data_IF_461377516949
#
_entry.id   IF_461377516949
#
_cell.length_a   1.000
_cell.length_b   1.000
_cell.length_c   1.000
_cell.angle_alpha   90.00
_cell.angle_beta   90.00
_cell.angle_gamma   90.00
#
_symmetry.space_group_name_H-M   'P 1'
#
loop_
_entity.id
_entity.type
_entity.pdbx_description
1 polymer ?
#
# COMPACT_ATOMS: atom_id res chain seq x y z
N UNK A 1 -10.58 -19.72 -3.25
CA UNK A 1 -10.20 -20.59 -2.31
C UNK A 1 -10.78 -20.47 -0.98
N UNK A 2 -11.34 -21.38 -0.23
CA UNK A 2 -11.77 -21.28 0.99
C UNK A 2 -10.91 -21.08 1.96
N UNK A 3 -11.32 -20.37 3.21
CA UNK A 3 -10.48 -20.07 4.57
C UNK A 3 -9.99 -21.26 5.15
N UNK A 4 -8.44 -21.13 5.13
CA UNK A 4 -7.61 -22.71 5.81
C UNK A 4 -8.36 -23.04 7.04
N UNK A 5 -8.68 -21.60 7.97
CA UNK A 5 -9.40 -21.66 9.39
C UNK A 5 -8.12 -21.26 10.02
N UNK A 6 -6.87 -21.17 9.82
CA UNK A 6 -5.78 -21.05 10.89
C UNK A 6 -5.06 -19.63 10.24
N UNK A 7 -5.39 -19.28 8.99
CA UNK A 7 -4.76 -17.89 8.02
C UNK A 7 -3.62 -18.79 6.96
N UNK A 8 -3.15 -18.19 6.38
CA UNK A 8 -2.67 -18.30 5.45
C UNK A 8 -0.93 -18.50 6.17
N UNK A 9 0.24 -19.78 6.00
CA UNK A 9 1.16 -20.26 6.45
C UNK A 9 1.86 -18.89 6.68
N UNK A 10 2.60 -17.97 6.12
CA UNK A 10 3.40 -16.52 5.44
C UNK A 10 2.31 -14.98 5.68
N UNK A 11 1.36 -15.24 5.98
CA UNK A 11 0.51 -13.74 6.26
C UNK A 11 -0.10 -13.89 7.78
N UNK A 12 -0.10 -14.68 8.28
CA UNK A 12 -0.85 -15.14 9.60
C UNK A 12 -1.98 -14.41 9.78
N UNK A 13 -2.60 -14.30 10.82
CA UNK A 13 -3.94 -13.63 11.31
C UNK A 13 -4.13 -12.53 11.91
N UNK A 14 -3.17 -11.31 12.06
CA UNK A 14 -2.70 -10.39 12.92
C UNK A 14 -2.90 -8.97 11.43
N UNK A 15 -3.93 -8.78 10.79
CA UNK A 15 -3.69 -7.45 10.23
C UNK A 15 -4.19 -6.51 11.32
N UNK A 16 -3.28 -5.31 11.07
CA UNK A 16 -3.65 -3.93 12.01
C UNK A 16 -3.93 -2.84 10.49
N UNK A 17 -4.91 -1.94 10.43
CA UNK A 17 -5.62 -0.96 10.01
C UNK A 17 -4.91 0.16 10.57
N UNK A 18 -4.10 1.03 9.65
CA UNK A 18 -3.00 2.38 10.21
C UNK A 18 -3.91 3.63 9.61
N UNK A 19 -4.97 4.06 10.15
CA UNK A 19 -5.36 5.57 10.08
C UNK A 19 -4.22 6.25 10.06
N UNK A 20 -4.83 7.04 8.47
CA UNK A 20 -4.26 8.31 8.52
C UNK A 20 -4.95 9.60 8.97
N UNK A 21 -4.49 10.69 9.29
CA UNK A 21 -4.68 11.33 9.82
C UNK A 21 -4.57 13.29 9.61
N UNK A 22 -5.24 14.17 9.03
CA UNK A 22 -4.43 15.48 8.76
C UNK A 22 -2.85 15.87 9.53
N UNK A 23 -2.49 15.21 9.98
CA UNK A 23 -1.06 14.92 10.59
C UNK A 23 -0.24 13.79 10.28
N UNK A 24 -1.04 12.73 9.87
CA UNK A 24 -0.64 11.42 10.14
C UNK A 24 -0.38 10.90 9.10
N UNK A 25 0.58 10.25 8.50
CA UNK A 25 0.37 9.76 6.88
C UNK A 25 1.27 8.39 7.15
N UNK A 26 0.83 7.58 7.15
CA UNK A 26 1.83 5.93 6.79
C UNK A 26 1.88 5.53 5.50
N UNK A 27 3.09 4.91 5.76
CA UNK A 27 3.49 3.81 4.79
C UNK A 27 4.02 2.81 4.95
N UNK A 28 4.16 1.69 4.03
CA UNK A 28 4.33 0.30 4.62
C UNK A 28 5.47 -0.13 3.68
N UNK A 29 6.31 -0.79 4.35
CA UNK A 29 7.58 -1.91 3.91
C UNK A 29 7.89 -2.76 4.73
N UNK A 30 8.51 -3.80 4.05
CA UNK A 30 8.92 -5.05 5.02
C UNK A 30 10.58 -4.88 4.47
N UNK A 31 11.56 -4.53 5.49
CA UNK A 31 12.82 -4.32 5.17
C UNK A 31 13.73 -5.59 5.01
N UNK A 32 12.97 -6.57 5.85
CA UNK A 32 13.38 -7.78 6.07
C UNK A 32 13.33 -8.99 4.43
N UNK A 33 11.98 -8.82 3.76
CA UNK A 33 11.69 -9.51 2.39
C UNK A 33 10.48 -8.48 1.63
N UNK A 34 9.33 -8.78 2.24
CA UNK A 34 8.03 -8.68 1.14
C UNK A 34 7.01 -8.86 1.86
N UNK A 35 6.91 -9.19 3.31
CA UNK A 35 5.49 -9.40 3.65
C UNK A 35 4.78 -8.62 3.79
N UNK A 36 3.55 -9.16 3.02
CA UNK A 36 2.83 -8.27 2.73
C UNK A 36 0.97 -8.70 3.15
N UNK A 37 0.08 -7.90 3.61
CA UNK A 37 -1.60 -8.60 3.69
C UNK A 37 -2.54 -8.97 2.55
N UNK A 38 -1.65 -9.94 1.82
CA UNK A 38 -2.19 -10.71 1.32
C UNK A 38 -3.66 -11.39 1.02
N UNK A 39 -4.25 -11.64 2.03
CA UNK A 39 -5.37 -12.18 2.09
C UNK A 39 -6.46 -11.31 1.77
N UNK A 40 -6.58 -9.70 1.93
CA UNK A 40 -7.21 -8.72 1.74
C UNK A 40 -6.12 -7.81 0.71
N UNK A 41 -5.38 -7.79 0.17
CA UNK A 41 -4.45 -7.07 -0.73
C UNK A 41 -3.98 -7.54 -2.05
N UNK A 42 -4.19 -8.92 -2.16
CA UNK A 42 -3.53 -9.62 -3.31
C UNK A 42 -2.27 -9.76 -3.58
N UNK A 43 -1.64 -9.71 -4.27
CA UNK A 43 0.09 -9.92 -3.82
C UNK A 43 0.90 -8.70 -4.15
N UNK A 44 1.83 -8.85 -3.54
CA UNK A 44 3.04 -7.19 -3.46
C UNK A 44 3.41 -7.12 -4.79
N UNK A 45 3.75 -5.50 -5.30
CA UNK A 45 4.10 -5.05 -6.31
C UNK A 45 5.18 -5.58 -6.44
N UNK A 46 6.12 -5.50 -7.78
CA UNK A 46 7.65 -5.97 -8.02
C UNK A 46 8.24 -4.74 -7.16
N UNK A 47 8.04 -3.69 -7.24
CA UNK A 47 8.59 -2.45 -6.77
C UNK A 47 8.93 -2.46 -5.35
N UNK A 48 7.88 -3.50 -4.35
CA UNK A 48 8.02 -3.07 -2.97
C UNK A 48 8.66 -4.36 -2.60
N UNK A 49 9.04 -5.23 -3.52
CA UNK A 49 10.04 -5.96 -3.07
C UNK A 49 11.55 -5.97 -3.22
N UNK A 50 11.63 -4.56 -4.18
CA UNK A 50 12.89 -4.26 -4.79
C UNK A 50 14.09 -4.21 -3.14
N UNK A 51 15.08 -4.91 -3.18
CA UNK A 51 16.02 -4.23 -2.16
C UNK A 51 16.48 -2.54 -2.05
N UNK A 52 16.06 -1.84 -3.08
CA UNK A 52 16.02 -0.06 -3.25
C UNK A 52 15.08 0.14 -2.57
N UNK A 53 13.49 -0.15 -2.59
CA UNK A 53 12.62 0.26 -1.95
C UNK A 53 12.77 -0.21 -0.40
N UNK A 54 13.23 -0.75 0.00
CA UNK A 54 13.86 -1.67 1.56
C UNK A 54 14.48 -0.76 2.04
N UNK A 55 15.59 -0.74 1.34
CA UNK A 55 16.75 0.15 2.08
C UNK A 55 16.61 2.04 2.49
N UNK A 56 15.63 2.30 1.17
CA UNK A 56 15.79 3.91 1.33
C UNK A 56 14.13 4.05 1.96
N UNK A 57 13.37 3.32 2.15
CA UNK A 57 12.12 3.89 2.55
C UNK A 57 11.74 4.20 3.98
N UNK A 58 12.58 3.30 4.65
CA UNK A 58 13.05 3.66 6.20
C UNK A 58 13.49 5.11 6.71
N UNK A 59 14.48 5.64 5.92
CA UNK A 59 15.35 6.23 5.92
C UNK A 59 15.78 7.32 5.33
N UNK A 60 14.60 7.71 3.99
CA UNK A 60 14.16 8.88 2.97
C UNK A 60 12.94 8.82 2.97
N UNK A 61 11.96 8.49 3.67
CA UNK A 61 10.66 8.47 3.21
C UNK A 61 10.18 9.47 2.36
N UNK A 62 10.08 10.68 2.74
CA UNK A 62 9.86 11.94 1.96
C UNK A 62 10.47 11.81 0.49
N UNK A 63 11.34 11.51 0.41
CA UNK A 63 11.81 11.45 -0.71
C UNK A 63 11.48 10.03 -1.42
N UNK A 64 11.66 9.37 -1.28
CA UNK A 64 10.89 8.24 -2.06
C UNK A 64 9.34 8.29 -2.52
N UNK A 65 8.36 9.22 -1.76
CA UNK A 65 7.76 9.27 -1.72
C UNK A 65 7.38 10.30 -3.01
N UNK A 66 8.13 11.30 -3.40
CA UNK A 66 8.33 12.34 -3.69
C UNK A 66 8.56 11.78 -5.56
N UNK A 67 9.40 9.97 -5.57
CA UNK A 67 9.32 10.04 -6.61
C UNK A 67 7.90 9.17 -6.96
N UNK A 68 7.43 8.47 -6.21
CA UNK A 68 6.25 7.88 -6.80
C UNK A 68 5.60 9.25 -6.87
N UNK A 69 5.31 10.74 -6.56
CA UNK A 69 4.75 11.91 -7.30
C UNK A 69 3.50 12.24 -5.89
N UNK A 70 3.54 11.61 -4.40
CA UNK A 70 3.76 12.05 -3.62
C UNK A 70 4.48 12.82 -2.75
N UNK A 71 3.91 14.20 -2.66
CA UNK A 71 4.52 15.06 -1.58
C UNK A 71 2.92 15.65 -0.32
N UNK A 72 3.74 15.49 1.03
CA UNK A 72 2.88 15.79 2.12
C UNK A 72 4.00 17.55 2.77
N UNK A 73 3.36 18.35 3.29
CA UNK A 73 3.28 19.00 3.94
C UNK A 73 4.58 18.47 5.07
N UNK A 74 5.59 19.58 5.54
CA UNK A 74 6.38 19.06 6.25
C UNK A 74 6.56 18.41 7.71
N UNK A 75 5.01 19.76 8.15
CA UNK A 75 4.06 19.44 9.79
C UNK A 75 3.39 18.00 9.43
N UNK A 76 2.84 17.17 8.48
CA UNK A 76 2.47 16.19 8.29
C UNK A 76 3.89 15.02 8.81
N UNK A 77 3.75 14.19 9.92
CA UNK A 77 3.76 13.27 10.42
C UNK A 77 4.06 12.09 9.35
N UNK A 78 5.12 11.64 8.63
CA UNK A 78 5.10 10.35 8.27
C UNK A 78 5.84 9.21 8.93
N UNK A 79 4.77 8.20 9.08
CA UNK A 79 5.08 7.05 9.76
C UNK A 79 5.37 5.84 8.58
N UNK A 80 6.85 5.37 9.02
CA UNK A 80 6.98 4.00 8.33
C UNK A 80 6.87 2.71 8.98
N UNK A 81 5.98 1.75 9.31
CA UNK A 81 5.72 0.81 8.79
C UNK A 81 6.37 -0.31 8.56
N UNK A 82 7.29 -1.01 9.56
CA UNK A 82 7.91 -1.79 8.69
C UNK A 82 7.23 -3.04 9.61
N UNK A 83 6.82 -4.32 8.45
CA UNK A 83 6.04 -4.96 8.65
C UNK A 83 7.68 -6.54 8.95
N UNK A 84 8.31 -6.57 10.10
CA UNK A 84 8.85 -7.39 10.33
C UNK A 84 8.50 -8.52 11.10
N UNK A 85 7.54 -8.79 11.59
CA UNK A 85 6.93 -9.72 12.55
C UNK A 85 5.93 -10.06 11.90
N UNK A 86 4.70 -10.97 12.60
CA UNK A 86 3.36 -11.81 12.31
C UNK A 86 2.52 -10.57 11.76
N UNK A 87 2.81 -9.51 12.10
CA UNK A 87 2.06 -8.00 11.75
C UNK A 87 1.64 -7.59 10.54
N UNK A 88 0.92 -7.55 9.66
CA UNK A 88 0.39 -6.91 8.76
C UNK A 88 -0.15 -6.00 8.11
N UNK A 89 0.06 -4.54 7.66
CA UNK A 89 -0.63 -3.70 7.63
C UNK A 89 -1.37 -3.35 6.51
N UNK A 90 -2.26 -2.64 6.32
CA UNK A 90 -3.12 -1.89 5.48
C UNK A 90 -3.39 -0.52 6.25
N UNK A 91 -2.86 0.68 5.05
CA UNK A 91 -3.11 1.92 5.37
C UNK A 91 -4.80 1.86 5.10
N UNK A 92 -5.52 2.86 5.80
CA UNK A 92 -6.56 3.66 5.76
C UNK A 92 -6.03 5.22 5.23
N UNK A 93 -6.26 5.48 4.48
CA UNK A 93 -5.98 7.24 3.47
C UNK A 93 -7.35 8.15 4.63
N UNK A 94 -6.93 9.47 4.54
CA UNK A 94 -8.17 10.45 4.60
C UNK A 94 -8.84 10.26 3.67
N UNK A 95 -10.46 10.23 3.34
CA UNK A 95 -11.07 11.27 2.85
C UNK A 95 -10.53 12.35 2.22
N UNK A 96 -10.57 11.98 0.74
CA UNK A 96 -10.25 13.24 -0.27
C UNK A 96 -11.33 14.14 -0.14
N UNK A 97 -11.05 15.00 -0.17
CA UNK A 97 -12.37 16.59 -0.62
C UNK A 97 -13.47 16.46 -1.45
N UNK A 98 -14.47 17.19 -1.77
CA UNK A 98 -15.24 16.56 -2.76
C UNK A 98 -15.73 15.36 -2.87
N UNK A 99 -15.74 14.66 -1.94
CA UNK A 99 -16.59 13.16 -1.60
C UNK A 99 -17.74 13.14 -0.80
N UNK A 100 -17.97 14.04 -0.17
CA UNK A 100 -18.94 14.28 0.86
C UNK A 100 -19.95 13.12 0.95
N UNK A 101 -21.09 13.57 -0.54
CA UNK A 101 -21.98 12.93 -0.71
C UNK A 101 -21.72 11.41 -1.73
N UNK A 102 -20.51 10.98 -1.79
CA UNK A 102 -20.30 9.60 -2.57
C UNK A 102 -20.83 8.66 -1.11
N UNK A 103 -21.22 7.70 -2.39
CA UNK A 103 -21.87 6.47 -1.89
C UNK A 103 -20.48 5.40 -1.83
N UNK A 104 -20.70 4.42 -0.86
CA UNK A 104 -19.62 3.70 -0.38
C UNK A 104 -18.47 2.97 -1.49
N UNK A 105 -19.60 2.48 -2.77
CA UNK A 105 -18.89 2.23 -4.05
C UNK A 105 -18.16 3.15 -4.68
N UNK A 106 -18.51 4.56 -4.72
CA UNK A 106 -17.70 5.39 -5.49
C UNK A 106 -16.60 5.92 -4.81
N UNK A 107 -16.19 5.95 -3.55
CA UNK A 107 -15.17 5.67 -2.55
C UNK A 107 -14.27 4.87 -2.25
N UNK A 108 -14.91 3.73 -2.46
CA UNK A 108 -13.82 2.07 -2.44
C UNK A 108 -13.29 1.88 -4.01
N UNK A 109 -13.81 3.17 -5.24
CA UNK A 109 -13.19 2.78 -6.67
C UNK A 109 -12.03 3.94 -6.43
N UNK A 110 -11.81 4.66 -5.77
CA UNK A 110 -10.76 5.59 -5.73
C UNK A 110 -9.53 4.85 -4.45
N UNK A 111 -10.00 4.21 -4.18
CA UNK A 111 -8.83 3.45 -3.06
C UNK A 111 -8.22 2.32 -3.77
N UNK A 112 -7.03 2.93 -4.11
CA UNK A 112 -6.27 2.28 -5.51
C UNK A 112 -5.47 0.97 -4.28
N UNK A 113 -4.71 0.30 -5.09
CA UNK A 113 -3.59 -0.43 -3.61
C UNK A 113 -2.58 0.44 -3.27
N UNK A 114 -1.95 1.20 -4.06
CA UNK A 114 -0.87 2.24 -3.80
C UNK A 114 -1.38 3.05 -2.98
N UNK A 115 -2.59 3.13 -2.62
CA UNK A 115 -3.26 4.03 -1.71
C UNK A 115 -3.61 2.93 -0.11
N UNK A 116 -3.54 2.11 -0.53
CA UNK A 116 -3.37 0.72 0.95
C UNK A 116 -2.13 0.41 1.37
N UNK A 117 -1.06 1.02 0.64
CA UNK A 117 0.19 0.65 0.40
C UNK A 117 1.05 1.93 1.68
N UNK A 118 -0.07 3.35 1.02
CA UNK A 118 0.66 4.56 1.64
C UNK A 118 1.68 5.46 0.81
N UNK A 119 1.97 4.65 -0.42
CA UNK A 119 2.59 5.63 -1.74
C UNK A 119 1.96 6.61 -2.75
N UNK A 120 0.49 6.41 -2.37
CA UNK A 120 -0.42 7.74 -3.08
C UNK A 120 -1.70 7.67 -2.12
N UNK A 121 -1.94 8.91 -2.50
CA UNK A 121 -3.23 9.65 -1.85
C UNK A 121 -4.90 9.30 -2.90
N UNK A 122 -5.61 8.84 -2.51
CA UNK A 122 -7.04 8.49 -3.05
C UNK A 122 -7.38 10.00 -3.85
N UNK A 123 -7.63 10.09 -5.00
CA UNK A 123 -8.17 11.26 -5.71
C UNK A 123 -9.48 11.09 -6.27
N UNK A 124 -10.31 12.31 -6.47
CA UNK A 124 -11.43 12.38 -7.14
C UNK A 124 -11.31 11.58 -8.54
N UNK A 125 -11.94 10.57 -9.30
CA UNK A 125 -11.27 10.42 -11.10
C UNK A 125 -10.36 9.47 -11.15
N UNK A 126 -9.60 9.51 -9.99
CA UNK A 126 -8.26 8.15 -10.01
C UNK A 126 -8.66 6.67 -9.45
N UNK A 127 -8.78 6.15 -10.53
CA UNK A 127 -9.29 4.41 -9.89
C UNK A 127 -8.10 3.75 -10.27
N UNK A 128 -7.07 3.62 -10.53
CA UNK A 128 -6.19 2.85 -10.95
C UNK A 128 -5.00 3.07 -10.32
N UNK A 129 -4.17 2.59 -10.23
CA UNK A 129 -2.75 2.74 -9.42
C UNK A 129 -1.79 3.69 -11.02
N UNK A 130 -1.14 4.62 -10.17
CA UNK A 130 -0.14 5.29 -11.12
C UNK A 130 0.73 4.47 -12.06
N UNK A 131 0.91 4.97 -13.50
CA UNK A 131 1.94 4.21 -14.91
C UNK A 131 2.96 4.03 -14.27
N UNK A 132 3.19 2.57 -14.42
CA UNK A 132 4.84 2.28 -14.47
C UNK A 132 5.29 1.66 -15.39
N UNK A 133 6.54 1.20 -15.75
CA UNK A 133 7.07 0.50 -16.01
C UNK A 133 6.60 -1.22 -15.89
N UNK A 134 6.12 -1.73 -17.18
CA UNK A 134 5.73 -3.51 -16.53
C UNK A 134 6.84 -4.05 -17.54
N UNK A 135 7.62 -4.87 -16.54
CA UNK A 135 8.27 -6.10 -16.81
C UNK A 135 7.63 -7.03 -17.65
N UNK A 136 7.53 -7.69 -18.39
CA UNK A 136 6.65 -8.97 -19.16
C UNK A 136 7.73 -10.06 -18.39
N UNK A 137 6.69 -11.32 -18.43
CA UNK A 137 7.34 -12.11 -17.97
C UNK A 137 7.68 -12.90 -18.69
N UNK A 138 8.48 -13.69 -19.23
CA UNK A 138 8.67 -14.97 -20.25
C UNK A 138 7.34 -15.78 -20.55
N UNK A 139 6.83 -16.31 -19.49
CA UNK A 139 5.79 -17.04 -19.52
C UNK A 139 4.79 -16.52 -18.40
N UNK A 140 4.04 -16.07 -19.08
CA UNK A 140 2.89 -15.25 -18.32
C UNK A 140 1.75 -15.95 -18.23
N UNK A 141 1.14 -15.97 -17.03
CA UNK A 141 -0.18 -17.37 -16.78
C UNK A 141 -1.14 -17.57 -17.53
N UNK A 142 -1.02 -16.31 -18.47
CA UNK A 142 -1.80 -16.32 -19.44
C UNK A 142 -2.21 -17.78 -20.79
N UNK A 143 -1.73 -18.63 -20.32
CA UNK A 143 -1.20 -19.99 -21.01
C UNK A 143 -1.69 -21.32 -19.76
N UNK A 144 -2.52 -21.31 -18.66
CA UNK A 144 -3.10 -21.73 -17.88
C UNK A 144 -4.40 -22.25 -17.38
#
# INVERSE_FOLDING_TARGET
>A
MQPTGFGTPSDFTSLQVLEDTPTLHHVIVCTLCSCYPRPILGNSPEWYRTPNYRRRMVRWPRQVLAEFGLYLPEEVEIRVEDSNSKHRFLVLPLQPPGTEDWTEQQLAEIVTRDCMIGVALPKPGVTSNGDRPVHPAIHPAENY
#
